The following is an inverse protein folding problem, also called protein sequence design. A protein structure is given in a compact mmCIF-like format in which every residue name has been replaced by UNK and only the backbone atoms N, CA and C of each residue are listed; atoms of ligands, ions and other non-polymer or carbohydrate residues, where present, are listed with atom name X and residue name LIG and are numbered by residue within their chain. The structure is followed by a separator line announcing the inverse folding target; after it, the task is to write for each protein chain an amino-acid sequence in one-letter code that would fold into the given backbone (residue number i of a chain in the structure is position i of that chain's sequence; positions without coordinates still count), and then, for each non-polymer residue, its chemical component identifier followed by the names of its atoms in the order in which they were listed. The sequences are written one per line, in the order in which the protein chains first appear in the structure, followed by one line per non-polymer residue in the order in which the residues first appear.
data_IF_309714311505
#
_entry.id   IF_309714311505
#
_cell.length_a   1.000
_cell.length_b   1.000
_cell.length_c   1.000
_cell.angle_alpha   90.00
_cell.angle_beta   90.00
_cell.angle_gamma   90.00
#
_symmetry.space_group_name_H-M   'P 1'
#
loop_
_entity.id
_entity.type
_entity.pdbx_description
1 polymer ?
#
# COMPACT_ATOMS: atom_id res chain seq x y z
N UNK A 1 0.41 -22.20 71.45
CA UNK A 1 1.38 -22.42 70.79
C UNK A 1 1.03 -23.30 69.82
N UNK A 2 0.51 -23.03 68.03
CA UNK A 2 1.21 -22.23 68.03
C UNK A 2 1.84 -23.31 66.73
N UNK A 3 1.90 -24.04 65.57
CA UNK A 3 1.32 -22.84 64.47
C UNK A 3 0.60 -23.52 63.08
N UNK A 4 0.11 -23.13 62.71
CA UNK A 4 -0.78 -22.66 61.30
C UNK A 4 -0.17 -22.96 60.16
N UNK A 5 -0.08 -24.09 59.26
CA UNK A 5 0.94 -23.72 58.13
C UNK A 5 -0.37 -23.30 57.07
N UNK A 6 -0.73 -21.97 57.48
CA UNK A 6 -1.12 -21.51 56.23
C UNK A 6 0.04 -21.53 54.85
N UNK A 7 -0.84 -21.69 53.78
CA UNK A 7 -0.31 -21.28 52.64
C UNK A 7 0.47 -19.84 52.21
N UNK A 8 1.47 -20.06 52.10
CA UNK A 8 2.42 -18.85 52.34
C UNK A 8 2.51 -18.47 50.80
N UNK A 9 1.82 -17.60 49.87
CA UNK A 9 2.56 -16.53 48.84
C UNK A 9 2.01 -17.29 47.91
N UNK A 10 1.12 -16.46 47.39
CA UNK A 10 0.28 -16.31 45.95
C UNK A 10 1.47 -16.06 44.62
N UNK A 11 1.97 -17.04 44.50
CA UNK A 11 2.59 -16.55 42.92
C UNK A 11 2.07 -15.38 42.12
N UNK A 12 3.02 -14.97 41.56
CA UNK A 12 3.05 -13.29 41.09
C UNK A 12 1.47 -13.48 39.99
N UNK A 13 0.51 -13.02 40.02
CA UNK A 13 -0.98 -13.43 39.30
C UNK A 13 -0.10 -13.02 38.29
N UNK A 14 -1.18 -14.27 36.73
CA UNK A 14 -0.88 -13.86 35.68
C UNK A 14 -0.80 -12.40 34.66
N UNK A 15 0.26 -11.73 34.57
CA UNK A 15 0.11 -10.65 33.37
C UNK A 15 -0.41 -10.82 32.69
N UNK A 16 -1.59 -9.85 31.97
CA UNK A 16 -2.11 -9.92 30.50
C UNK A 16 -1.38 -10.08 29.80
N UNK A 17 -0.88 -10.73 28.64
CA UNK A 17 -0.55 -10.72 27.63
C UNK A 17 -1.07 -9.44 26.67
N UNK A 18 0.44 -8.72 26.51
CA UNK A 18 0.39 -7.46 25.95
C UNK A 18 -0.16 -7.12 24.44
N UNK A 19 -0.94 -6.26 24.26
CA UNK A 19 -1.83 -6.06 23.28
C UNK A 19 -1.29 -5.89 21.70
N UNK A 20 0.64 -5.53 21.87
CA UNK A 20 1.22 -5.32 21.00
C UNK A 20 1.00 -6.13 19.58
N UNK A 21 0.39 -6.76 19.24
CA UNK A 21 -0.15 -7.21 17.91
C UNK A 21 0.70 -6.83 16.68
N UNK A 22 1.53 -6.89 16.83
CA UNK A 22 2.48 -6.40 15.59
C UNK A 22 2.53 -7.10 13.86
N UNK A 23 2.25 -8.61 13.75
CA UNK A 23 1.89 -9.17 12.90
C UNK A 23 0.24 -8.59 12.41
N UNK A 24 -0.69 -8.47 13.05
CA UNK A 24 -1.94 -7.98 12.53
C UNK A 24 -1.56 -6.13 12.55
N UNK A 25 -0.71 -5.62 12.83
CA UNK A 25 -0.40 -4.15 12.62
C UNK A 25 -0.07 -4.32 11.09
N UNK A 26 0.90 -5.50 10.66
CA UNK A 26 1.61 -5.25 9.32
C UNK A 26 0.61 -5.77 8.30
N UNK A 27 -0.17 -6.63 8.51
CA UNK A 27 -1.21 -7.11 7.99
C UNK A 27 -2.11 -6.23 7.18
N UNK A 28 -2.52 -5.36 8.29
CA UNK A 28 -3.70 -4.38 8.39
C UNK A 28 -2.73 -2.84 7.24
N UNK A 29 -1.66 -2.38 7.48
CA UNK A 29 -0.74 -1.62 6.78
C UNK A 29 -0.41 -2.21 5.18
N UNK A 30 -0.28 -3.54 5.29
CA UNK A 30 0.16 -3.96 3.69
C UNK A 30 -1.46 -4.25 3.40
N UNK A 31 -2.82 -4.33 3.97
CA UNK A 31 -4.02 -4.61 3.25
C UNK A 31 -4.28 -3.30 2.94
N UNK A 32 -3.96 -2.03 3.72
CA UNK A 32 -4.53 -0.71 3.60
C UNK A 32 -3.92 -0.01 2.38
N UNK A 33 -2.15 -0.29 1.97
CA UNK A 33 -1.61 -0.18 1.27
C UNK A 33 -1.65 -1.12 -0.47
N UNK A 34 -2.29 -2.25 -0.28
CA UNK A 34 -2.69 -2.80 -1.67
C UNK A 34 -4.19 -1.95 -2.00
N UNK A 35 -5.17 -1.75 -1.20
CA UNK A 35 -6.46 -1.06 -1.36
C UNK A 35 -5.95 0.68 -2.18
N UNK A 36 -5.38 1.34 -1.12
CA UNK A 36 -4.91 2.72 -2.04
C UNK A 36 -4.21 2.72 -3.39
N UNK A 37 -3.15 1.64 -3.57
CA UNK A 37 -3.23 1.24 -4.85
C UNK A 37 -3.81 0.54 -5.89
N UNK A 38 -4.84 -0.07 -5.57
CA UNK A 38 -5.50 -0.24 -6.15
C UNK A 38 -6.92 0.90 -6.62
N UNK A 39 -6.82 1.68 -5.62
CA UNK A 39 -7.38 3.03 -6.32
C UNK A 39 -7.06 3.79 -7.06
N UNK A 40 -5.49 4.02 -6.46
CA UNK A 40 -4.69 4.89 -7.38
C UNK A 40 -4.63 5.01 -8.92
N UNK A 41 -4.46 2.94 -9.12
CA UNK A 41 -4.48 2.34 -10.30
C UNK A 41 -5.54 2.92 -11.16
N UNK A 42 -6.96 3.21 -10.69
CA UNK A 42 -8.07 3.15 -11.50
C UNK A 42 -8.00 4.95 -11.99
N UNK A 43 -7.80 5.81 -10.94
CA UNK A 43 -7.51 7.01 -11.26
C UNK A 43 -6.73 7.08 -12.45
N UNK A 44 -5.17 6.49 -12.05
CA UNK A 44 -3.91 6.82 -13.21
C UNK A 44 -4.36 6.33 -14.80
N UNK A 45 -5.64 4.83 -14.83
CA UNK A 45 -5.69 4.65 -16.01
C UNK A 45 -6.85 5.70 -16.77
N UNK A 46 -7.48 6.70 -15.92
CA UNK A 46 -8.08 7.56 -16.30
C UNK A 46 -7.53 8.68 -16.58
N UNK A 47 -6.68 8.93 -15.68
CA UNK A 47 -5.76 9.97 -16.52
C UNK A 47 -4.85 9.64 -17.74
N UNK A 48 -4.59 8.43 -18.13
CA UNK A 48 -3.55 8.16 -19.48
C UNK A 48 -4.84 8.30 -20.76
N UNK A 49 -5.69 7.77 -20.17
CA UNK A 49 -7.05 7.98 -21.26
C UNK A 49 -7.69 9.53 -21.73
N UNK A 50 -7.40 10.54 -20.53
CA UNK A 50 -7.61 11.87 -20.98
C UNK A 50 -6.53 12.56 -21.39
N UNK A 51 -5.19 12.34 -20.89
CA UNK A 51 -3.92 12.68 -21.25
C UNK A 51 -3.86 12.24 -23.08
N UNK A 52 -4.22 11.20 -23.10
CA UNK A 52 -3.82 10.64 -24.68
C UNK A 52 -5.57 11.07 -25.50
N UNK A 53 -6.51 11.70 -25.03
CA UNK A 53 -7.84 12.19 -25.34
C UNK A 53 -7.27 14.10 -25.69
N UNK A 54 -6.82 14.80 -25.21
CA UNK A 54 -6.20 16.20 -25.21
C UNK A 54 -5.02 15.82 -26.52
N UNK A 55 -4.10 14.95 -26.05
CA UNK A 55 -3.22 15.15 -27.11
C UNK A 55 -3.36 14.90 -28.56
N UNK A 56 -4.88 14.24 -28.79
CA UNK A 56 -5.46 14.16 -30.16
C UNK A 56 -6.48 15.32 -30.57
N UNK A 57 -6.95 16.11 -29.30
CA UNK A 57 -7.80 16.90 -29.41
C UNK A 57 -6.85 17.97 -29.81
N UNK A 58 -5.59 18.13 -29.63
CA UNK A 58 -4.46 19.62 -29.74
C UNK A 58 -3.67 19.20 -31.23
N UNK A 59 -4.05 17.94 -31.49
CA UNK A 59 -3.30 17.36 -33.21
C UNK A 59 -4.87 18.12 -34.12
N UNK A 60 -5.18 17.44 -34.07
CA UNK A 60 -7.20 18.00 -34.21
C UNK A 60 -7.09 19.62 -34.79
N UNK A 61 -7.09 20.39 -34.12
CA UNK A 61 -7.21 21.66 -33.25
C UNK A 61 -5.67 22.21 -34.07
N UNK A 62 -4.31 21.85 -33.93
CA UNK A 62 -3.36 22.25 -35.11
C UNK A 62 -3.57 22.31 -36.46
N UNK A 63 -4.19 21.25 -36.98
CA UNK A 63 -4.53 20.97 -38.44
C UNK A 63 -5.70 22.01 -39.06
N UNK A 64 -6.53 22.29 -38.10
CA UNK A 64 -7.45 23.01 -38.25
C UNK A 64 -7.07 24.70 -38.68
N UNK A 65 -6.38 24.80 -37.28
CA UNK A 65 -5.27 25.89 -37.59
C UNK A 65 -4.61 26.38 -39.46
N UNK A 66 -3.68 25.43 -39.21
CA UNK A 66 -3.29 25.16 -40.48
C UNK A 66 -4.11 25.39 -41.63
N UNK A 67 -5.24 24.60 -42.07
CA UNK A 67 -5.91 24.58 -43.13
C UNK A 67 -6.51 25.99 -43.12
N UNK A 68 -7.27 26.55 -41.77
CA UNK A 68 -7.85 27.87 -41.85
C UNK A 68 -7.03 29.04 -42.38
N UNK A 69 -5.91 29.00 -42.49
CA UNK A 69 -4.31 29.91 -42.89
C UNK A 69 -4.32 30.98 -41.64
N UNK A 70 -4.23 30.37 -40.42
CA UNK A 70 -3.86 31.53 -39.43
C UNK A 70 -2.32 31.57 -38.98
N UNK A 71 -2.09 32.43 -38.35
CA UNK A 71 -0.51 32.45 -38.23
C UNK A 71 0.27 31.14 -37.74
N UNK A 72 0.97 30.46 -38.64
CA UNK A 72 2.33 29.31 -38.19
C UNK A 72 2.55 29.30 -36.82
N UNK A 73 2.66 30.67 -36.27
CA UNK A 73 2.99 30.79 -34.61
C UNK A 73 2.08 29.51 -33.91
N UNK A 74 0.23 30.04 -33.80
CA UNK A 74 -0.26 28.97 -33.06
C UNK A 74 -0.01 27.22 -34.02
N UNK A 75 -0.13 27.19 -35.11
CA UNK A 75 0.69 25.85 -35.67
C UNK A 75 1.79 24.88 -34.44
N UNK A 76 2.65 26.08 -34.55
CA UNK A 76 3.62 25.51 -33.76
C UNK A 76 3.37 25.21 -32.22
N UNK A 77 2.41 26.45 -31.89
CA UNK A 77 2.67 25.89 -30.28
C UNK A 77 1.42 24.65 -29.77
N UNK A 78 0.41 24.77 -30.37
CA UNK A 78 -0.54 23.39 -30.56
C UNK A 78 0.11 22.06 -30.80
N UNK A 79 1.25 22.10 -31.99
CA UNK A 79 2.10 20.94 -32.09
C UNK A 79 2.91 20.89 -30.48
N UNK A 80 3.69 21.88 -30.49
CA UNK A 80 4.57 21.83 -29.05
C UNK A 80 3.74 20.85 -27.69
N UNK A 81 2.27 21.64 -27.78
CA UNK A 81 0.98 20.68 -26.48
C UNK A 81 1.24 19.66 -27.01
N UNK A 82 0.49 19.02 -28.27
CA UNK A 82 0.11 17.65 -28.78
C UNK A 82 1.92 17.05 -28.27
N UNK A 83 2.50 17.74 -28.26
CA UNK A 83 4.18 16.49 -28.02
C UNK A 83 4.01 16.41 -26.68
N UNK A 84 4.41 17.41 -26.13
CA UNK A 84 4.09 17.56 -24.32
C UNK A 84 3.27 16.54 -23.38
N UNK A 85 1.81 16.66 -24.16
CA UNK A 85 1.06 15.66 -23.46
C UNK A 85 0.78 14.44 -24.46
N UNK A 86 1.35 14.38 -25.48
CA UNK A 86 2.26 12.68 -25.10
C UNK A 86 3.08 12.23 -24.73
N UNK A 87 4.63 13.08 -24.36
CA UNK A 87 5.07 12.30 -23.74
C UNK A 87 5.17 12.66 -21.92
N UNK A 88 4.03 12.95 -21.59
CA UNK A 88 3.25 12.63 -20.42
C UNK A 88 2.49 11.67 -20.17
N UNK A 89 1.51 11.20 -21.14
CA UNK A 89 1.22 10.18 -21.45
C UNK A 89 1.65 8.83 -21.01
N UNK A 90 2.91 9.04 -21.89
CA UNK A 90 4.02 7.67 -21.59
C UNK A 90 4.35 8.02 -20.43
N UNK A 91 4.81 8.74 -19.30
CA UNK A 91 5.18 8.68 -17.78
C UNK A 91 4.30 8.52 -16.98
N UNK A 92 2.98 8.73 -17.27
CA UNK A 92 1.70 8.47 -16.67
C UNK A 92 1.54 6.52 -16.79
N UNK A 93 1.25 6.58 -18.06
CA UNK A 93 1.82 5.05 -18.18
C UNK A 93 2.66 3.95 -17.74
N UNK A 94 4.09 4.37 -17.51
CA UNK A 94 4.63 3.69 -16.72
C UNK A 94 4.70 4.01 -14.98
N UNK A 95 3.89 4.94 -14.80
CA UNK A 95 3.52 5.12 -13.49
C UNK A 95 2.80 4.08 -12.87
N UNK A 96 1.72 4.36 -14.06
CA UNK A 96 0.95 2.58 -13.79
C UNK A 96 1.29 1.29 -13.96
N UNK A 97 2.25 0.78 -14.50
CA UNK A 97 2.93 -0.49 -14.65
C UNK A 97 3.58 -0.46 -13.33
N UNK A 98 4.58 0.86 -13.04
CA UNK A 98 5.06 0.19 -11.67
C UNK A 98 4.22 0.92 -10.06
N UNK A 99 3.13 1.15 -10.44
CA UNK A 99 1.73 1.11 -9.20
C UNK A 99 1.19 -0.83 -9.56
N UNK A 100 1.01 -1.35 -10.44
CA UNK A 100 0.79 -2.33 -10.49
C UNK A 100 1.47 -3.60 -10.18
N UNK A 101 2.72 -3.39 -10.27
CA UNK A 101 3.69 -4.25 -9.88
C UNK A 101 3.78 -4.08 -8.27
N UNK A 102 3.86 -2.64 -7.65
CA UNK A 102 4.17 -2.42 -6.13
C UNK A 102 2.63 -3.42 -5.73
N UNK A 103 1.30 -3.18 -6.27
CA UNK A 103 -0.06 -3.90 -5.85
C UNK A 103 0.72 -5.44 -6.03
N UNK A 104 0.86 -5.90 -6.52
CA UNK A 104 1.31 -7.77 -6.81
C UNK A 104 2.14 -7.72 -6.00
N UNK A 105 3.43 -7.00 -5.58
CA UNK A 105 4.36 -7.52 -4.78
C UNK A 105 3.95 -6.85 -3.40
N UNK A 106 2.97 -6.47 -3.00
CA UNK A 106 2.27 -6.23 -1.52
C UNK A 106 1.50 -7.60 -1.48
N UNK A 107 0.28 -7.87 -2.39
CA UNK A 107 -0.34 -8.80 -2.29
C UNK A 107 0.37 -10.20 -1.51
N UNK A 108 1.61 -10.17 -2.56
CA UNK A 108 2.60 -11.42 -2.54
C UNK A 108 3.10 -11.18 -0.99
N UNK A 109 3.57 -10.44 -0.56
CA UNK A 109 4.14 -10.16 0.85
C UNK A 109 3.04 -10.34 1.83
N UNK A 110 1.99 -10.02 1.72
CA UNK A 110 0.94 -10.17 2.92
C UNK A 110 0.67 -11.65 3.14
N UNK A 111 0.50 -12.37 1.90
CA UNK A 111 0.55 -13.65 1.65
C UNK A 111 1.50 -14.74 2.24
N UNK A 112 2.94 -14.47 2.06
CA UNK A 112 3.86 -14.65 2.49
C UNK A 112 4.32 -14.95 4.19
N UNK A 113 3.62 -12.93 4.47
CA UNK A 113 3.90 -12.75 6.29
C UNK A 113 2.88 -13.66 6.76
N UNK A 114 1.73 -13.93 5.99
CA UNK A 114 0.62 -14.53 6.76
C UNK A 114 0.91 -16.41 6.74
N UNK A 115 1.93 -16.64 5.66
CA UNK A 115 1.84 -18.26 5.84
C UNK A 115 2.91 -17.93 6.74
N UNK A 116 4.08 -17.46 6.85
CA UNK A 116 5.15 -17.68 8.02
C UNK A 116 4.65 -17.56 9.02
N UNK A 117 3.88 -16.49 9.45
CA UNK A 117 3.46 -16.05 10.79
C UNK A 117 2.33 -16.14 11.10
N UNK A 118 1.49 -16.20 10.61
CA UNK A 118 0.00 -16.76 10.86
C UNK A 118 -0.49 -17.73 11.99
N UNK A 119 0.31 -18.71 11.83
CA UNK A 119 0.05 -19.69 13.00
C UNK A 119 0.87 -19.37 14.35
N UNK A 120 1.70 -18.74 14.48
CA UNK A 120 2.23 -17.73 15.59
C UNK A 120 1.73 -16.98 16.49
N UNK A 121 0.92 -16.15 14.78
CA UNK A 121 0.20 -14.91 15.61
C UNK A 121 -1.26 -15.60 16.14
N UNK A 122 -1.52 -16.82 15.75
CA UNK A 122 -2.79 -17.48 16.34
C UNK A 122 -2.61 -17.87 17.54
N UNK A 123 -1.45 -18.69 17.56
CA UNK A 123 -1.01 -19.31 19.15
C UNK A 123 -0.86 -18.26 19.99
N UNK A 124 -0.14 -17.03 19.77
CA UNK A 124 -0.02 -15.71 20.17
C UNK A 124 -1.01 -15.44 21.24
N UNK A 125 -2.21 -15.44 19.83
CA UNK A 125 -3.69 -14.35 20.02
C UNK A 125 -4.38 -15.04 21.24
N UNK A 126 -4.10 -16.37 21.03
CA UNK A 126 -5.50 -17.43 22.08
C UNK A 126 -4.47 -18.41 23.31
N UNK A 127 -3.62 -17.25 23.66
CA UNK A 127 -2.59 -17.37 25.01
C UNK A 127 -3.58 -15.96 25.95
N UNK A 128 -4.17 -17.15 27.33
CA UNK A 128 -4.79 -16.11 28.20
C UNK A 128 -3.14 -15.57 29.35
N UNK A 129 -2.25 -16.13 29.06
CA UNK A 129 -1.44 -16.01 30.02
C UNK A 129 0.58 -15.70 29.69
N UNK A 130 0.87 -14.20 29.52
CA UNK A 130 1.84 -14.29 28.85
C UNK A 130 3.04 -14.90 28.84
N UNK A 131 3.95 -14.90 27.78
CA UNK A 131 5.04 -15.53 27.89
C UNK A 131 6.01 -14.78 28.72
N UNK A 132 6.81 -16.42 29.67
CA UNK A 132 7.82 -15.40 30.64
C UNK A 132 9.19 -14.80 29.69
N UNK A 133 9.94 -14.26 30.32
CA UNK A 133 10.91 -13.56 29.62
C UNK A 133 11.75 -14.51 29.46
N UNK A 134 13.11 -14.40 28.75
CA UNK A 134 14.40 -15.40 28.91
C UNK A 134 14.69 -14.90 30.57
N UNK A 135 14.79 -15.68 31.19
CA UNK A 135 15.56 -15.78 32.77
C UNK A 135 14.62 -15.91 33.67
N UNK A 136 13.55 -16.46 33.78
CA UNK A 136 12.30 -16.31 34.45
C UNK A 136 12.02 -17.45 35.26
N UNK A 137 12.99 -18.35 34.74
CA UNK A 137 13.24 -20.22 35.60
C UNK A 137 14.45 -20.27 35.80
N UNK A 138 15.51 -19.22 35.89
CA UNK A 138 17.24 -19.07 36.61
C UNK A 138 16.85 -18.70 37.99
N UNK A 139 15.54 -18.96 39.25
CA UNK A 139 15.89 -18.56 40.35
C UNK A 139 16.49 -19.93 41.08
#
# INVERSE_FOLDING_TARGET
MSSDLAPSGAGPAPVPADDDNRYKAVQAKLGALARALDGAGLELESLVRSVGGNAKHAEDVARDIANAGLDPKFVALTNNVSAALNGAATQVEKLDDTAQETIDLTHKSRATHSRLYGALDELRSNRREKTPKPGFFNR
#
